data_IF_054204357711
#
_entry.id   IF_054204357711
#
_cell.length_a   1.000
_cell.length_b   1.000
_cell.length_c   1.000
_cell.angle_alpha   90.00
_cell.angle_beta   90.00
_cell.angle_gamma   90.00
#
_symmetry.space_group_name_H-M   'P 1'
#
loop_
_entity.id
_entity.type
_entity.pdbx_description
1 polymer ?
#
# COMPACT_ATOMS: atom_id res chain seq x y z
N UNK A 1 18.33 -7.87 10.08
CA UNK A 1 16.68 -8.32 10.38
C UNK A 1 16.23 -7.52 9.26
N UNK A 2 14.73 -8.52 8.37
CA UNK A 2 14.37 -8.10 7.64
C UNK A 2 13.17 -7.23 7.91
N UNK A 3 13.55 -5.45 7.33
CA UNK A 3 12.53 -4.63 7.75
C UNK A 3 11.32 -4.71 7.07
N UNK A 4 11.29 -5.37 6.19
CA UNK A 4 9.77 -5.32 5.13
C UNK A 4 8.78 -5.91 6.03
N UNK A 5 8.08 -5.11 5.63
CA UNK A 5 6.47 -5.16 6.14
C UNK A 5 5.42 -5.43 5.53
N UNK A 6 5.47 -5.35 4.14
CA UNK A 6 4.74 -5.33 3.15
C UNK A 6 5.05 -6.21 2.01
N UNK A 7 4.15 -6.75 1.40
CA UNK A 7 4.03 -7.26 -0.05
C UNK A 7 3.62 -6.33 -1.23
N UNK A 8 4.21 -5.68 -2.06
CA UNK A 8 3.75 -4.58 -2.94
C UNK A 8 3.63 -4.45 -4.33
N UNK A 9 2.40 -4.44 -4.99
CA UNK A 9 2.07 -5.16 -6.40
C UNK A 9 3.26 -3.91 -7.37
N UNK A 10 4.78 -4.49 -8.10
CA UNK A 10 5.62 -3.72 -8.66
C UNK A 10 5.49 -2.53 -9.53
N UNK A 11 4.08 -2.67 -10.14
CA UNK A 11 3.76 -1.72 -11.15
C UNK A 11 3.86 -0.13 -10.04
N UNK A 12 2.86 -0.55 -8.72
CA UNK A 12 2.53 0.91 -7.93
C UNK A 12 4.17 1.51 -7.63
N UNK A 13 5.06 0.52 -7.56
CA UNK A 13 6.61 0.95 -7.39
C UNK A 13 7.61 1.48 -8.32
N UNK A 14 6.98 1.58 -9.74
CA UNK A 14 7.59 2.14 -11.29
C UNK A 14 7.76 0.76 -11.52
N UNK A 15 7.71 -0.52 -11.47
CA UNK A 15 8.02 -1.58 -12.28
C UNK A 15 7.45 -1.58 -13.57
N UNK A 16 7.82 -1.82 -14.55
CA UNK A 16 7.14 -1.51 -16.10
C UNK A 16 6.56 -3.30 -16.35
N UNK A 17 5.96 -3.60 -15.59
CA UNK A 17 5.47 -4.87 -15.81
C UNK A 17 3.72 -5.19 -15.55
N UNK A 18 2.94 -4.12 -16.00
CA UNK A 18 1.65 -4.09 -16.63
C UNK A 18 1.42 -4.79 -17.73
N UNK A 19 0.65 -5.08 -18.21
CA UNK A 19 0.34 -5.96 -19.37
C UNK A 19 0.94 -5.09 -20.53
N UNK A 20 0.64 -4.11 -20.48
CA UNK A 20 0.64 -3.06 -21.54
C UNK A 20 2.34 -2.27 -21.44
N UNK A 21 3.37 -2.92 -20.82
CA UNK A 21 4.71 -2.68 -20.68
C UNK A 21 4.69 -1.51 -19.53
N UNK A 22 3.81 -0.84 -19.13
CA UNK A 22 3.81 0.51 -18.19
C UNK A 22 3.95 0.24 -17.15
N UNK A 23 3.99 1.28 -15.85
CA UNK A 23 4.02 1.25 -14.67
C UNK A 23 2.80 1.58 -14.12
N UNK A 24 2.24 1.60 -12.74
CA UNK A 24 0.93 2.30 -11.90
C UNK A 24 1.53 3.31 -10.89
N UNK A 25 2.94 3.80 -11.47
CA UNK A 25 4.01 4.63 -9.91
C UNK A 25 3.00 5.36 -9.38
N UNK A 26 2.97 5.06 -8.29
CA UNK A 26 2.56 5.79 -6.75
C UNK A 26 3.68 6.15 -6.31
N UNK A 27 4.04 7.84 -5.86
CA UNK A 27 5.53 8.48 -4.90
C UNK A 27 5.48 7.64 -3.76
N UNK A 28 4.04 7.63 -3.13
CA UNK A 28 4.80 7.18 -1.71
C UNK A 28 4.91 5.94 -1.78
N UNK A 29 4.28 4.88 -2.49
CA UNK A 29 4.49 3.39 -2.16
C UNK A 29 6.27 3.04 -3.21
N UNK A 30 6.53 3.70 -3.54
CA UNK A 30 7.75 3.96 -4.00
C UNK A 30 8.87 4.35 -3.26
N UNK A 31 8.71 5.59 -2.50
CA UNK A 31 8.95 5.57 -1.45
C UNK A 31 9.24 4.70 -0.33
N UNK A 32 8.15 3.89 0.39
CA UNK A 32 7.73 3.14 1.33
C UNK A 32 8.92 1.59 1.09
N UNK A 33 8.70 1.54 -0.61
CA UNK A 33 9.88 0.30 -1.01
C UNK A 33 11.39 0.36 -0.73
N UNK A 34 11.56 1.97 -1.63
CA UNK A 34 12.63 2.81 -1.28
C UNK A 34 13.45 2.20 0.63
N UNK A 35 12.70 2.52 1.05
CA UNK A 35 12.37 2.71 2.54
C UNK A 35 13.18 1.22 3.19
N UNK A 36 13.06 0.20 2.41
CA UNK A 36 12.98 -1.29 2.79
C UNK A 36 11.87 -2.06 3.09
N UNK A 37 10.49 -1.15 3.54
CA UNK A 37 9.31 -1.49 3.89
C UNK A 37 8.61 -2.67 2.85
N UNK A 38 9.35 -2.66 1.35
CA UNK A 38 8.12 -3.11 0.81
C UNK A 38 8.70 -4.31 -0.33
N UNK A 39 8.13 -5.58 0.06
CA UNK A 39 8.64 -6.48 -1.34
C UNK A 39 7.89 -6.70 -2.05
N UNK A 40 8.50 -6.34 -3.59
CA UNK A 40 8.05 -6.12 -4.43
C UNK A 40 7.30 -7.66 -5.30
N UNK A 41 6.42 -7.64 -5.87
CA UNK A 41 5.81 -8.56 -6.54
C UNK A 41 4.51 -8.49 -7.63
N UNK A 42 4.79 -9.35 -8.63
CA UNK A 42 3.82 -9.24 -9.51
C UNK A 42 3.56 -10.78 -10.51
N UNK A 43 2.00 -10.63 -9.41
CA UNK A 43 1.49 -12.41 -9.78
C UNK A 43 1.41 -12.79 -11.09
N UNK A 44 1.05 -12.32 -11.80
CA UNK A 44 0.70 -12.36 -13.32
C UNK A 44 1.95 -13.07 -13.79
N UNK A 45 3.52 -12.00 -13.98
CA UNK A 45 4.76 -12.42 -13.90
C UNK A 45 5.03 -13.53 -13.05
N UNK A 46 5.04 -13.64 -11.96
CA UNK A 46 5.17 -14.69 -11.37
C UNK A 46 4.68 -16.37 -11.62
N UNK A 47 3.33 -16.40 -12.15
CA UNK A 47 2.47 -17.07 -12.99
C UNK A 47 3.25 -17.62 -14.20
N UNK A 48 3.93 -16.40 -15.23
CA UNK A 48 4.75 -17.18 -16.25
C UNK A 48 4.35 -15.91 -17.24
N UNK A 49 3.77 -15.01 -16.95
CA UNK A 49 2.72 -14.64 -18.12
C UNK A 49 4.19 -13.10 -18.45
N UNK A 50 4.06 -12.83 -19.92
CA UNK A 50 5.09 -11.79 -20.32
C UNK A 50 4.62 -10.71 -19.69
N UNK A 51 5.83 -9.81 -20.42
CA UNK A 51 5.88 -8.11 -20.46
C UNK A 51 6.35 -7.85 -22.23
N UNK A 52 4.98 -7.47 -22.99
CA UNK A 52 4.22 -7.27 -22.62
C UNK A 52 3.04 -8.24 -22.84
N UNK A 53 1.91 -8.15 -22.19
CA UNK A 53 0.55 -9.53 -22.73
C UNK A 53 -0.67 -8.74 -22.67
N UNK A 54 -1.45 -9.43 -23.42
CA UNK A 54 -2.93 -9.10 -23.57
C UNK A 54 -3.38 -9.20 -22.46
N UNK A 55 -4.36 -7.88 -22.44
CA UNK A 55 -5.10 -7.65 -21.49
C UNK A 55 -5.85 -8.88 -21.02
N UNK A 56 -6.19 -9.22 -19.65
CA UNK A 56 -6.91 -10.12 -19.03
C UNK A 56 -7.94 -9.50 -18.00
N UNK A 57 -9.56 -10.34 -18.14
CA UNK A 57 -10.22 -9.77 -17.28
C UNK A 57 -10.80 -11.30 -16.88
N UNK A 58 -11.62 -10.81 -15.22
CA UNK A 58 -12.15 -12.33 -14.42
C UNK A 58 -13.65 -12.22 -15.30
N UNK A 59 -13.87 -13.65 -15.95
CA UNK A 59 -14.87 -14.17 -16.48
C UNK A 59 -15.28 -15.19 -14.95
N UNK A 60 -16.36 -15.46 -14.16
CA UNK A 60 -16.95 -16.19 -13.21
C UNK A 60 -15.35 -16.48 -12.25
N UNK A 61 -14.98 -18.21 -12.42
CA UNK A 61 -14.39 -18.39 -11.68
C UNK A 61 -12.75 -18.39 -12.56
N UNK A 62 -12.88 -17.83 -13.99
CA UNK A 62 -11.62 -18.00 -14.90
C UNK A 62 -11.03 -16.78 -14.97
N UNK A 63 -9.77 -16.53 -15.80
CA UNK A 63 -9.69 -15.08 -16.06
C UNK A 63 -8.63 -15.16 -17.59
N UNK A 64 -9.60 -14.52 -18.72
CA UNK A 64 -9.85 -14.77 -20.33
C UNK A 64 -9.24 -13.70 -20.81
N UNK A 65 -7.96 -13.50 -21.98
CA UNK A 65 -7.57 -12.58 -22.18
C UNK A 65 -8.57 -12.05 -23.31
N UNK A 66 -8.05 -10.64 -23.82
CA UNK A 66 -9.01 -10.10 -24.79
C UNK A 66 -9.53 -11.04 -26.08
N UNK A 67 -8.12 -11.72 -26.52
CA UNK A 67 -8.28 -13.21 -27.69
C UNK A 67 -8.85 -14.15 -27.32
N UNK A 68 -9.54 -14.10 -26.10
CA UNK A 68 -10.54 -15.63 -25.21
C UNK A 68 -9.83 -16.72 -25.47
N UNK A 69 -8.46 -16.36 -24.86
CA UNK A 69 -7.82 -17.38 -24.52
C UNK A 69 -7.70 -17.41 -22.72
N UNK A 70 -7.55 -18.41 -22.44
CA UNK A 70 -7.70 -19.06 -20.80
C UNK A 70 -6.21 -18.60 -20.24
N UNK A 71 -6.27 -18.11 -19.17
CA UNK A 71 -5.18 -17.68 -18.28
C UNK A 71 -5.02 -17.69 -16.76
N UNK A 72 -6.01 -18.76 -16.49
CA UNK A 72 -6.75 -19.11 -15.42
C UNK A 72 -5.40 -19.59 -14.90
N UNK A 73 -4.64 -20.51 -15.16
CA UNK A 73 -3.54 -21.15 -14.66
C UNK A 73 -2.27 -20.37 -13.95
N UNK A 74 -1.83 -19.65 -15.38
CA UNK A 74 -0.69 -18.21 -15.13
C UNK A 74 -1.49 -17.71 -13.74
N UNK A 75 -2.63 -17.02 -13.51
CA UNK A 75 -2.86 -16.24 -12.62
C UNK A 75 -2.63 -17.12 -11.30
N UNK A 76 -3.64 -18.13 -11.09
CA UNK A 76 -3.19 -19.03 -9.89
C UNK A 76 -2.16 -19.47 -9.30
N UNK A 77 -1.23 -19.75 -10.50
CA UNK A 77 0.12 -20.69 -9.95
C UNK A 77 0.77 -19.06 -9.49
N UNK A 78 0.63 -17.77 -10.21
CA UNK A 78 1.26 -16.14 -9.46
C UNK A 78 0.70 -16.09 -8.07
N UNK A 79 -0.92 -16.60 -8.11
CA UNK A 79 -1.03 -16.15 -6.64
C UNK A 79 -0.45 -17.20 -5.72
N UNK A 80 -0.56 -18.19 -5.70
CA UNK A 80 0.45 -18.97 -4.94
C UNK A 80 1.76 -19.15 -4.73
N UNK A 81 2.46 -18.51 -5.52
CA UNK A 81 3.54 -18.00 -5.22
C UNK A 81 4.10 -17.07 -4.50
N UNK A 82 3.67 -16.26 -4.95
CA UNK A 82 2.93 -14.48 -4.00
C UNK A 82 2.83 -15.13 -1.99
N UNK A 83 1.66 -15.88 -2.13
CA UNK A 83 1.79 -16.49 -1.04
C UNK A 83 2.91 -17.45 -0.37
N UNK A 84 3.56 -18.24 -1.06
CA UNK A 84 4.20 -19.04 -0.91
C UNK A 84 5.33 -17.90 -0.07
N UNK A 85 5.54 -16.97 -1.01
CA UNK A 85 7.12 -16.13 -0.75
C UNK A 85 6.35 -15.08 0.22
N UNK A 86 5.44 -14.68 0.55
CA UNK A 86 5.04 -13.87 1.45
C UNK A 86 5.17 -15.25 3.25
N UNK A 87 4.74 -16.24 3.08
CA UNK A 87 5.13 -17.07 4.14
C UNK A 87 6.59 -17.34 4.63
N UNK A 88 7.24 -17.21 3.45
CA UNK A 88 9.02 -17.28 3.80
C UNK A 88 9.26 -16.01 4.06
N UNK A 89 9.03 -15.14 4.17
CA UNK A 89 9.08 -13.55 4.52
C UNK A 89 8.70 -13.31 5.87
N UNK A 90 7.70 -14.34 6.37
CA UNK A 90 6.90 -13.86 7.67
C UNK A 90 5.66 -12.11 7.57
N UNK A 91 5.89 -12.55 6.59
CA UNK A 91 4.67 -10.93 5.90
C UNK A 91 3.57 -11.22 5.52
N UNK A 92 2.61 -10.52 6.51
CA UNK A 92 0.72 -10.63 6.36
C UNK A 92 -0.10 -9.73 5.87
N UNK A 93 0.83 -8.42 5.39
CA UNK A 93 0.24 -7.05 4.64
C UNK A 93 0.82 -7.44 2.99
N UNK A 94 -0.25 -6.55 2.60
CA UNK A 94 -0.04 -6.54 1.01
C UNK A 94 -0.83 -4.80 0.51
N UNK A 95 0.06 -4.05 -0.10
CA UNK A 95 -0.58 -3.00 -0.59
C UNK A 95 -1.26 -3.53 -2.74
N UNK A 96 -1.88 -3.66 -3.03
CA UNK A 96 -2.36 -4.38 -4.10
C UNK A 96 -2.80 -3.06 -5.20
N UNK A 97 -2.37 -3.15 -6.53
CA UNK A 97 -3.08 -1.92 -7.26
C UNK A 97 -4.41 -2.85 -7.48
N UNK A 98 -5.70 -1.46 -7.44
CA UNK A 98 -6.71 -1.71 -7.68
C UNK A 98 -6.98 -1.97 -8.87
N UNK A 99 -8.56 -2.67 -9.16
CA UNK A 99 -8.78 -3.00 -10.26
C UNK A 99 -8.56 -4.36 -11.21
N UNK A 100 -7.37 -4.66 -10.95
CA UNK A 100 -6.15 -6.30 -12.02
C UNK A 100 -7.31 -6.96 -11.57
N UNK A 101 -7.21 -8.11 -12.73
CA UNK A 101 -7.85 -9.54 -12.26
C UNK A 101 -6.81 -10.37 -11.16
N UNK A 102 -5.90 -9.58 -10.70
CA UNK A 102 -4.65 -10.42 -10.23
C UNK A 102 -5.03 -9.48 -8.28
N UNK A 103 -4.83 -8.74 -8.92
CA UNK A 103 -4.80 -8.03 -7.67
C UNK A 103 -5.53 -6.93 -7.23
N UNK A 104 -6.61 -6.82 -7.88
CA UNK A 104 -7.97 -5.50 -7.04
C UNK A 104 -8.43 -6.23 -5.95
N UNK A 105 -8.67 -5.19 -5.14
CA UNK A 105 -8.77 -6.11 -3.64
C UNK A 105 -10.98 -5.64 -3.63
N UNK A 106 -11.16 -4.76 -4.03
CA UNK A 106 -13.06 -4.22 -3.87
C UNK A 106 -13.70 -4.41 -5.14
N UNK A 107 -12.90 -4.09 -6.47
CA UNK A 107 -13.80 -4.03 -7.77
C UNK A 107 -12.53 -4.64 -8.99
N UNK A 108 -13.14 -5.30 -10.08
CA UNK A 108 -12.47 -5.95 -10.96
C UNK A 108 -13.59 -5.22 -12.38
N UNK A 109 -12.60 -5.29 -13.45
CA UNK A 109 -13.48 -5.62 -14.67
C UNK A 109 -14.41 -5.93 -14.80
N UNK A 110 -15.51 -6.00 -15.53
CA UNK A 110 -16.66 -7.18 -15.67
C UNK A 110 -16.34 -8.57 -16.47
N UNK A 111 -15.02 -8.85 -17.05
CA UNK A 111 -15.23 -9.78 -18.05
C UNK A 111 -15.33 -9.43 -19.88
N UNK A 112 -16.06 -7.95 -19.94
CA UNK A 112 -16.47 -8.06 -21.21
C UNK A 112 -15.21 -6.80 -21.98
N UNK A 113 -14.85 -6.57 -21.27
CA UNK A 113 -13.32 -5.33 -21.81
C UNK A 113 -13.66 -4.19 -21.83
N UNK A 114 -15.11 -3.68 -21.94
CA UNK A 114 -15.88 -2.45 -21.91
C UNK A 114 -15.20 -1.26 -20.99
N UNK A 115 -14.36 -1.97 -20.09
CA UNK A 115 -13.75 -1.26 -18.92
C UNK A 115 -14.95 -0.58 -17.68
N UNK A 116 -15.91 -1.79 -17.68
CA UNK A 116 -17.14 -1.12 -16.83
C UNK A 116 -16.30 -2.18 -15.25
N UNK A 117 -16.39 -1.53 -13.88
CA UNK A 117 -16.21 -2.32 -12.81
C UNK A 117 -17.20 -2.84 -12.03
N UNK A 118 -17.14 -3.69 -11.70
CA UNK A 118 -18.03 -4.44 -10.71
C UNK A 118 -17.44 -4.93 -9.27
N UNK A 119 -18.56 -5.00 -8.56
CA UNK A 119 -17.60 -5.98 -7.05
C UNK A 119 -17.17 -6.91 -7.30
N UNK A 120 -16.02 -7.11 -7.04
CA UNK A 120 -15.09 -8.82 -7.16
C UNK A 120 -13.32 -8.03 -6.47
N UNK A 121 -12.96 -9.67 -6.32
CA UNK A 121 -11.30 -9.50 -6.10
C UNK A 121 -10.82 -10.40 -6.91
N UNK A 122 -9.41 -9.48 -7.14
CA UNK A 122 -8.59 -9.98 -8.46
C UNK A 122 -7.74 -11.74 -7.44
N UNK A 123 -7.28 -12.38 -8.22
CA UNK A 123 -7.42 -14.23 -8.05
C UNK A 123 -5.97 -14.18 -6.60
N UNK A 124 -5.15 -13.11 -6.58
CA UNK A 124 -4.03 -12.90 -5.73
C UNK A 124 -4.41 -12.80 -4.67
N UNK A 125 -5.36 -11.25 -4.76
CA UNK A 125 -6.18 -10.94 -3.19
C UNK A 125 -7.07 -11.73 -2.84
N UNK A 126 -7.47 -12.69 -3.38
CA UNK A 126 -8.93 -13.14 -2.93
C UNK A 126 -7.89 -14.19 -2.23
N UNK A 127 -6.94 -14.88 -2.62
CA UNK A 127 -6.09 -15.82 -1.99
C UNK A 127 -5.42 -15.09 -0.92
N UNK A 128 -5.04 -14.31 -0.64
CA UNK A 128 -3.91 -13.67 0.06
C UNK A 128 -5.09 -13.19 1.48
N UNK A 129 -6.18 -12.78 0.91
CA UNK A 129 -7.55 -12.41 1.90
C UNK A 129 -8.00 -13.72 2.72
N UNK A 130 -7.95 -14.88 2.27
CA UNK A 130 -8.44 -16.31 2.78
C UNK A 130 -7.49 -16.80 3.29
N UNK A 131 -6.21 -16.12 3.57
CA UNK A 131 -5.04 -16.83 4.48
C UNK A 131 -4.70 -15.82 5.06
N UNK A 132 -5.74 -14.44 5.75
CA UNK A 132 -5.17 -13.61 6.69
C UNK A 132 -4.34 -12.45 6.36
N UNK A 133 -4.33 -12.22 5.54
CA UNK A 133 -3.55 -11.23 4.87
C UNK A 133 -4.24 -10.09 5.08
N UNK A 134 -3.60 -8.98 5.75
CA UNK A 134 -4.30 -7.62 5.58
C UNK A 134 -3.98 -6.79 4.28
N UNK A 135 -5.34 -6.36 3.93
CA UNK A 135 -4.69 -5.73 2.15
C UNK A 135 -4.94 -4.15 2.23
N UNK A 136 -4.68 -3.62 1.45
CA UNK A 136 -4.49 -2.11 1.42
C UNK A 136 -4.29 -1.90 -0.11
N UNK A 137 -4.69 -0.79 -0.62
CA UNK A 137 -4.44 -0.24 -2.07
C UNK A 137 -3.55 0.62 -2.16
N UNK A 138 -3.52 0.71 -3.41
CA UNK A 138 -2.97 2.65 -3.66
C UNK A 138 -3.83 4.00 -2.90
N UNK A 139 -5.31 3.25 -2.68
CA UNK A 139 -6.24 4.31 -2.60
C UNK A 139 -6.77 4.59 -0.84
N UNK A 140 -6.45 2.85 -0.20
CA UNK A 140 -6.89 2.80 1.20
C UNK A 140 -5.22 2.31 1.22
N UNK A 141 -5.17 3.25 2.67
CA UNK A 141 -3.70 3.60 3.17
C UNK A 141 -3.43 2.98 3.83
N UNK A 142 -2.12 2.21 4.71
CA UNK A 142 -1.87 2.16 6.05
C UNK A 142 -0.99 3.56 6.70
N UNK A 143 -1.98 4.45 6.50
CA UNK A 143 -1.21 5.70 7.19
C UNK A 143 -1.89 6.18 7.99
N UNK A 144 -1.67 6.99 8.94
CA UNK A 144 -1.96 7.36 9.94
C UNK A 144 -1.95 9.02 10.43
N UNK A 145 -2.57 9.45 10.72
CA UNK A 145 -2.60 10.97 11.18
C UNK A 145 -2.44 11.21 12.72
N UNK A 146 -1.83 12.20 12.71
CA UNK A 146 -1.41 12.40 14.69
C UNK A 146 -2.00 13.38 14.85
N UNK A 147 -3.00 13.74 15.70
CA UNK A 147 -3.06 14.62 16.81
C UNK A 147 -2.02 14.56 17.81
N UNK A 148 -1.20 16.11 18.05
CA UNK A 148 -0.75 16.67 19.06
C UNK A 148 -1.38 17.22 20.44
N UNK A 149 -1.93 16.91 21.13
CA UNK A 149 -2.57 18.03 21.79
C UNK A 149 -1.64 18.81 22.58
N UNK A 150 -1.43 20.07 22.55
CA UNK A 150 -0.17 20.44 22.90
C UNK A 150 -0.96 21.88 23.44
N UNK A 151 -1.62 21.30 24.69
CA UNK A 151 -2.55 22.21 25.34
C UNK A 151 -1.58 22.06 27.18
N UNK A 152 -1.72 23.48 27.44
CA UNK A 152 -1.68 23.91 28.72
C UNK A 152 -0.30 24.70 29.26
N UNK A 153 -0.79 26.07 29.86
CA UNK A 153 0.09 27.31 30.47
C UNK A 153 1.01 27.15 30.82
N UNK A 154 1.87 26.00 30.96
CA UNK A 154 3.06 25.69 31.36
C UNK A 154 3.16 26.60 32.97
N UNK A 155 2.07 26.28 33.83
CA UNK A 155 2.08 26.47 35.42
C UNK A 155 3.15 26.05 35.97
N UNK A 156 2.89 24.54 36.15
CA UNK A 156 3.27 23.44 37.09
C UNK A 156 4.97 23.64 36.61
N UNK A 157 5.77 24.14 35.71
CA UNK A 157 6.98 24.19 35.23
C UNK A 157 7.78 25.59 35.97
N UNK A 158 6.58 26.40 36.10
CA UNK A 158 6.41 27.68 36.53
C UNK A 158 7.31 28.77 35.47
N UNK A 159 6.74 28.06 34.29
CA UNK A 159 7.13 28.92 32.52
C UNK A 159 5.39 29.94 32.61
N UNK A 160 5.66 31.08 32.09
CA UNK A 160 4.35 32.17 31.82
C UNK A 160 4.07 31.85 30.98
N UNK A 161 4.04 30.83 30.17
CA UNK A 161 3.63 30.48 28.36
C UNK A 161 3.35 29.02 28.46
N UNK A 162 2.78 28.18 27.13
CA UNK A 162 3.21 27.11 26.91
C UNK A 162 4.23 26.66 27.18
N UNK A 163 4.00 24.94 27.89
CA UNK A 163 5.49 24.40 27.48
C UNK A 163 5.74 23.54 26.50
N UNK A 164 4.72 23.51 25.56
CA UNK A 164 5.20 23.21 24.39
C UNK A 164 5.91 23.98 23.13
N UNK A 165 6.58 24.86 24.06
CA UNK A 165 7.32 26.12 23.20
C UNK A 165 8.70 26.44 24.02
N UNK A 166 8.83 25.51 25.21
CA UNK A 166 10.02 25.46 25.94
C UNK A 166 11.19 25.03 25.00
N UNK A 167 12.14 25.60 25.33
CA UNK A 167 13.57 25.04 24.31
C UNK A 167 14.06 23.74 25.45
N UNK A 168 14.40 22.70 24.80
CA UNK A 168 14.95 21.53 25.35
C UNK A 168 15.98 21.58 24.57
N UNK A 169 17.44 22.16 24.89
CA UNK A 169 18.46 22.44 23.61
C UNK A 169 18.54 23.08 22.42
N UNK A 170 18.52 22.70 21.43
CA UNK A 170 18.29 23.72 19.84
C UNK A 170 16.73 23.48 19.40
N UNK A 171 16.01 22.55 20.02
CA UNK A 171 14.63 22.40 19.72
C UNK A 171 13.62 22.67 20.85
N UNK A 172 12.36 23.67 20.08
CA UNK A 172 11.40 23.27 21.61
C UNK A 172 10.75 21.67 21.63
N UNK A 173 9.83 21.66 22.74
CA UNK A 173 9.10 20.52 23.50
C UNK A 173 8.31 20.05 22.00
N UNK A 174 7.91 20.86 21.31
CA UNK A 174 6.54 20.41 19.70
C UNK A 174 7.65 19.77 18.80
N UNK A 175 8.63 21.09 18.50
CA UNK A 175 9.47 19.98 17.67
C UNK A 175 10.04 18.95 17.49
N UNK A 176 10.56 19.07 18.78
CA UNK A 176 10.83 17.55 18.98
C UNK A 176 10.02 16.38 19.24
N UNK A 177 8.91 16.80 19.24
CA UNK A 177 7.20 15.83 19.46
C UNK A 177 6.67 15.50 17.83
N UNK A 178 7.07 16.94 17.11
CA UNK A 178 6.37 16.44 15.57
C UNK A 178 7.38 15.64 14.73
N UNK A 179 8.45 15.92 15.23
CA UNK A 179 10.12 15.61 14.02
C UNK A 179 9.94 14.04 13.49
N UNK A 180 9.52 12.93 15.08
CA UNK A 180 9.07 11.32 14.35
C UNK A 180 8.49 11.37 13.20
N UNK A 181 7.09 11.99 13.53
CA UNK A 181 6.23 12.13 12.68
C UNK A 181 6.27 12.30 11.07
N UNK A 182 7.02 13.45 11.23
CA UNK A 182 7.01 14.37 9.83
C UNK A 182 8.49 13.57 8.94
N UNK A 183 9.18 12.94 9.68
CA UNK A 183 10.11 12.01 9.15
C UNK A 183 9.76 10.65 9.06
N UNK A 184 8.12 10.28 9.60
CA UNK A 184 7.57 9.00 9.07
C UNK A 184 6.89 9.03 7.60
N UNK A 185 7.27 8.24 6.71
CA UNK A 185 6.97 8.81 5.43
C UNK A 185 5.11 7.56 5.24
N UNK A 186 4.92 7.47 6.26
CA UNK A 186 3.65 6.63 6.83
C UNK A 186 2.75 7.67 7.03
N UNK A 187 3.22 8.52 8.10
CA UNK A 187 2.18 9.81 8.78
C UNK A 187 1.80 10.72 7.48
N UNK A 188 0.61 10.62 7.49
CA UNK A 188 -0.19 11.32 6.38
C UNK A 188 -0.19 13.14 7.01
N UNK A 189 -0.59 13.01 8.14
CA UNK A 189 -0.79 14.32 8.77
C UNK A 189 -0.02 14.72 10.20
N UNK A 190 -0.04 15.56 10.63
CA UNK A 190 0.51 15.75 11.93
C UNK A 190 -0.73 17.45 12.44
N UNK A 191 -1.14 17.07 13.28
CA UNK A 191 -2.43 18.26 13.31
C UNK A 191 -1.59 18.59 14.94
N UNK A 192 -1.32 19.88 15.22
CA UNK A 192 -1.07 19.78 16.36
C UNK A 192 -2.54 20.89 17.10
N UNK A 193 -2.76 20.67 17.87
CA UNK A 193 -4.20 21.33 18.53
C UNK A 193 -3.36 22.17 19.91
N UNK A 194 -3.55 23.27 19.67
CA UNK A 194 -3.38 24.40 20.66
C UNK A 194 -4.41 25.42 20.95
N UNK A 195 -4.62 26.25 22.02
CA UNK A 195 -5.27 27.28 22.94
C UNK A 195 -5.33 27.96 21.53
N UNK A 196 -6.50 29.02 21.39
CA UNK A 196 -7.01 29.86 20.21
C UNK A 196 -5.75 31.42 20.47
N UNK A 197 -4.89 31.29 22.05
CA UNK A 197 -4.05 32.38 22.02
C UNK A 197 -2.32 32.29 21.75
N UNK A 198 -2.21 30.80 21.57
CA UNK A 198 -0.77 30.18 21.35
C UNK A 198 -0.20 30.23 20.13
#
# INVERSE_FOLDING_TARGET
MIKAKYLVSACLAGSKCRYDGKSNYNKRVATLVKEGFGLLICPEVMGGLSIPRVCCEQQGKRVINKDGLDKTLEFEKGAKKVLKYARQKGIKKAILKTNSPSCGIEQVYDGSFSRKLIAGQGVCAKLLAANGFELYSEKTKPYYDVVIVAAGSGRRAELGYNKMFYHSGYMTVIESAVEPFVSDYLCNQVIVVCQPEE
#
